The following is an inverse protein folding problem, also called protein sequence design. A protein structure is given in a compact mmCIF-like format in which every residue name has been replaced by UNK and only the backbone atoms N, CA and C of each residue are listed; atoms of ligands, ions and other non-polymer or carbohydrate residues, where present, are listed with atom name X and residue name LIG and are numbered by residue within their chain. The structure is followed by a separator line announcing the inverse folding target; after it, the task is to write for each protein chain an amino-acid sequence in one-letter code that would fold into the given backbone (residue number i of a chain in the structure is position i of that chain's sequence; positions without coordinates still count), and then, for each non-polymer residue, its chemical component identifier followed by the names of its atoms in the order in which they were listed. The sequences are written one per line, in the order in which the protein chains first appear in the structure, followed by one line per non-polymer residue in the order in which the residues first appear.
data_IF_201847857644
#
_entry.id   IF_201847857644
#
_cell.length_a   1.000
_cell.length_b   1.000
_cell.length_c   1.000
_cell.angle_alpha   90.00
_cell.angle_beta   90.00
_cell.angle_gamma   90.00
#
_symmetry.space_group_name_H-M   'P 1'
#
loop_
_entity.id
_entity.type
_entity.pdbx_description
1 polymer ?
#
# COMPACT_ATOMS: atom_id res chain seq x y z
N UNK A 1 -15.10 -75.66 12.02
CA UNK A 1 -14.76 -75.28 11.67
C UNK A 1 -15.60 -74.01 10.33
N UNK A 2 -15.63 -73.27 10.16
CA UNK A 2 -16.93 -72.60 9.49
C UNK A 2 -16.51 -72.58 7.86
N UNK A 3 -17.50 -73.21 7.43
CA UNK A 3 -18.03 -73.24 5.34
C UNK A 3 -18.84 -72.16 5.36
N UNK A 4 -17.90 -71.44 4.39
CA UNK A 4 -18.75 -70.49 3.79
C UNK A 4 -18.77 -71.07 1.89
N UNK A 5 -19.68 -70.74 1.15
CA UNK A 5 -19.70 -70.66 -0.62
C UNK A 5 -20.98 -70.06 -1.04
N UNK A 6 -20.80 -69.41 -2.34
CA UNK A 6 -21.36 -68.90 -3.24
C UNK A 6 -22.20 -69.93 -3.56
N UNK A 7 -23.13 -69.66 -4.35
CA UNK A 7 -24.42 -70.13 -5.45
C UNK A 7 -24.78 -68.86 -5.72
N UNK A 8 -24.77 -68.34 -7.40
CA UNK A 8 -25.13 -67.42 -7.93
C UNK A 8 -25.14 -66.17 -7.15
N UNK A 9 -25.96 -65.05 -7.01
CA UNK A 9 -26.14 -63.41 -5.89
C UNK A 9 -26.74 -64.53 -4.72
N UNK A 10 -26.24 -65.33 -4.02
CA UNK A 10 -26.64 -66.14 -2.62
C UNK A 10 -25.42 -66.62 -2.25
N UNK A 11 -25.04 -66.24 -0.75
CA UNK A 11 -24.25 -66.75 -0.13
C UNK A 11 -24.98 -67.47 1.05
N UNK A 12 -24.27 -68.58 1.32
CA UNK A 12 -24.81 -69.91 2.03
C UNK A 12 -23.34 -70.06 3.33
N UNK A 13 -24.07 -69.62 4.69
CA UNK A 13 -22.83 -70.20 5.41
C UNK A 13 -23.12 -71.55 6.41
N UNK A 14 -22.15 -71.87 7.25
CA UNK A 14 -22.53 -72.93 8.08
C UNK A 14 -21.26 -73.00 9.22
N UNK A 15 -22.08 -72.68 10.06
CA UNK A 15 -20.79 -72.51 11.53
C UNK A 15 -20.34 -73.80 11.65
N UNK A 16 -20.79 -74.91 11.68
CA UNK A 16 -20.79 -76.38 11.74
C UNK A 16 -20.81 -77.25 13.07
N UNK A 17 -19.84 -77.73 14.02
CA UNK A 17 -20.39 -78.19 15.68
C UNK A 17 -20.31 -76.82 16.53
N UNK A 18 -21.03 -77.37 17.36
CA UNK A 18 -20.60 -76.08 18.83
C UNK A 18 -20.38 -76.96 19.93
N UNK A 19 -19.28 -76.87 20.48
CA UNK A 19 -18.95 -77.91 21.33
C UNK A 19 -19.77 -77.71 22.49
N UNK A 20 -20.21 -78.75 23.06
CA UNK A 20 -20.95 -78.78 23.95
C UNK A 20 -22.67 -78.68 23.86
N UNK A 21 -22.76 -78.10 22.66
CA UNK A 21 -24.53 -77.76 21.98
C UNK A 21 -25.05 -79.20 20.96
N UNK A 22 -23.67 -79.52 20.22
CA UNK A 22 -23.91 -80.57 18.84
C UNK A 22 -24.40 -79.71 18.18
N UNK A 23 -25.02 -80.61 17.01
CA UNK A 23 -25.24 -79.42 15.47
C UNK A 23 -26.24 -78.66 15.79
N UNK A 24 -26.36 -77.47 15.34
CA UNK A 24 -27.18 -76.47 16.03
C UNK A 24 -27.75 -76.26 14.25
N UNK A 25 -29.09 -75.59 13.99
CA UNK A 25 -29.19 -75.10 12.54
C UNK A 25 -28.51 -74.17 12.10
N UNK A 26 -27.49 -74.77 11.49
CA UNK A 26 -26.69 -73.71 11.35
C UNK A 26 -26.18 -73.20 9.88
N UNK A 27 -27.08 -73.79 9.11
CA UNK A 27 -26.95 -73.33 7.69
C UNK A 27 -28.15 -71.85 7.30
N UNK A 28 -27.35 -71.00 7.00
CA UNK A 28 -28.05 -70.00 6.90
C UNK A 28 -27.98 -69.64 5.32
N UNK A 29 -28.70 -69.40 4.51
CA UNK A 29 -28.96 -68.93 3.43
C UNK A 29 -29.20 -67.13 3.47
N UNK A 30 -27.94 -66.50 2.40
CA UNK A 30 -28.40 -65.03 2.34
C UNK A 30 -28.92 -64.27 0.57
N UNK A 31 -30.08 -64.10 -0.12
CA UNK A 31 -30.64 -64.21 -0.82
C UNK A 31 -30.13 -62.77 -1.27
N UNK A 32 -29.09 -61.66 -1.24
CA UNK A 32 -28.57 -60.45 -1.75
C UNK A 32 -27.08 -60.03 -1.63
N UNK A 33 -26.32 -60.32 -2.60
CA UNK A 33 -24.83 -59.94 -2.49
C UNK A 33 -24.97 -58.54 -2.95
N UNK A 34 -26.04 -57.70 -3.32
CA UNK A 34 -25.54 -56.30 -3.72
C UNK A 34 -25.14 -55.35 -3.49
N UNK A 35 -25.63 -55.37 -2.12
CA UNK A 35 -24.85 -54.47 -1.16
C UNK A 35 -23.54 -55.21 -0.22
N UNK A 36 -22.48 -54.71 1.00
CA UNK A 36 -21.42 -55.34 1.70
C UNK A 36 -22.59 -55.45 2.83
N UNK A 37 -22.43 -56.15 3.64
CA UNK A 37 -22.72 -56.83 4.56
C UNK A 37 -21.93 -57.05 6.00
N UNK A 38 -22.52 -57.49 6.99
CA UNK A 38 -21.85 -57.99 8.25
C UNK A 38 -22.76 -58.79 8.32
N UNK A 39 -22.30 -60.08 9.23
CA UNK A 39 -22.65 -60.93 9.78
C UNK A 39 -22.60 -60.92 11.33
N UNK A 40 -23.76 -60.33 11.86
CA UNK A 40 -23.12 -60.66 13.64
C UNK A 40 -24.00 -61.65 14.32
N UNK A 41 -23.09 -62.87 14.76
CA UNK A 41 -23.23 -64.31 15.41
C UNK A 41 -23.49 -63.53 17.45
N UNK A 42 -24.77 -64.00 17.68
CA UNK A 42 -24.91 -64.30 18.85
C UNK A 42 -24.01 -65.23 19.66
N UNK A 43 -23.78 -65.53 21.15
CA UNK A 43 -23.07 -66.15 21.97
C UNK A 43 -24.16 -67.72 21.42
N UNK A 44 -25.30 -67.73 21.08
CA UNK A 44 -25.83 -69.08 21.25
C UNK A 44 -25.74 -70.04 19.43
N UNK A 45 -25.31 -69.15 18.78
CA UNK A 45 -25.45 -69.36 17.10
C UNK A 45 -26.05 -68.88 16.41
N UNK A 46 -27.08 -67.82 16.83
CA UNK A 46 -28.24 -67.30 15.46
C UNK A 46 -27.32 -66.22 14.86
N UNK A 47 -27.38 -66.48 13.34
CA UNK A 47 -26.92 -65.01 12.98
C UNK A 47 -27.66 -63.67 12.72
N UNK A 48 -27.67 -62.81 12.40
CA UNK A 48 -28.21 -61.53 12.59
C UNK A 48 -27.47 -60.63 11.19
N UNK A 49 -27.85 -60.79 10.30
CA UNK A 49 -27.01 -59.81 8.94
C UNK A 49 -27.17 -58.09 9.63
N UNK A 50 -26.14 -57.57 9.38
CA UNK A 50 -26.48 -56.81 9.20
C UNK A 50 -26.63 -55.74 7.83
N UNK A 51 -27.07 -55.35 7.42
CA UNK A 51 -27.40 -53.86 6.04
C UNK A 51 -26.35 -52.99 6.15
N UNK A 52 -25.22 -53.13 5.78
CA UNK A 52 -24.26 -51.96 6.02
C UNK A 52 -24.82 -50.63 5.13
N UNK A 53 -26.11 -50.52 4.49
CA UNK A 53 -26.88 -49.66 3.71
C UNK A 53 -25.63 -49.34 2.21
N UNK A 54 -25.77 -48.67 0.86
CA UNK A 54 -25.61 -48.45 -0.01
C UNK A 54 -24.84 -46.53 0.59
N UNK A 55 -24.70 -46.10 1.66
CA UNK A 55 -25.00 -44.96 2.11
C UNK A 55 -24.03 -44.82 2.94
N UNK A 56 -23.34 -45.74 3.63
CA UNK A 56 -22.45 -45.75 4.58
C UNK A 56 -20.71 -45.74 3.93
N UNK A 57 -20.48 -45.58 2.38
CA UNK A 57 -19.05 -45.30 1.95
C UNK A 57 -19.25 -44.00 0.94
N UNK A 58 -19.43 -43.04 2.31
CA UNK A 58 -19.82 -41.51 2.26
C UNK A 58 -18.20 -40.80 0.91
N UNK A 59 -18.56 -40.45 -0.21
CA UNK A 59 -17.79 -39.60 -0.76
C UNK A 59 -18.30 -38.31 -0.33
N UNK A 60 -17.92 -37.61 0.16
CA UNK A 60 -18.84 -36.50 0.76
C UNK A 60 -18.19 -35.27 -0.15
N UNK A 61 -18.96 -34.75 -0.99
CA UNK A 61 -19.01 -33.83 -1.70
C UNK A 61 -18.75 -32.68 -1.14
N UNK A 62 -17.70 -31.96 -0.75
CA UNK A 62 -17.77 -31.03 -0.03
C UNK A 62 -18.02 -29.55 -1.63
N UNK A 63 -19.26 -28.82 -1.28
CA UNK A 63 -18.94 -27.69 -2.16
C UNK A 63 -19.25 -26.38 -1.44
N UNK A 64 -18.42 -25.07 -1.73
CA UNK A 64 -18.38 -24.10 -1.78
C UNK A 64 -19.39 -23.23 -2.15
N UNK A 65 -20.61 -22.66 -1.78
CA UNK A 65 -21.61 -21.90 -2.58
C UNK A 65 -21.68 -20.34 -1.73
N UNK A 66 -20.83 -19.02 -2.63
CA UNK A 66 -20.61 -17.73 -2.17
C UNK A 66 -19.73 -18.31 -0.32
N UNK A 67 -20.06 -17.87 0.55
CA UNK A 67 -19.61 -18.20 1.68
C UNK A 67 -19.71 -19.64 2.64
N UNK A 68 -20.45 -19.94 2.18
CA UNK A 68 -21.26 -21.00 2.49
C UNK A 68 -20.40 -22.94 2.12
N UNK A 69 -19.76 -23.50 3.26
CA UNK A 69 -19.21 -24.81 2.72
C UNK A 69 -20.31 -25.56 3.22
N UNK A 70 -20.96 -26.58 2.11
CA UNK A 70 -21.61 -27.70 2.40
C UNK A 70 -20.75 -29.01 2.07
N UNK A 71 -21.54 -29.80 3.23
CA UNK A 71 -21.45 -31.17 3.22
C UNK A 71 -22.48 -31.92 2.57
N UNK A 72 -22.56 -32.74 2.15
CA UNK A 72 -23.29 -33.88 1.21
C UNK A 72 -23.53 -34.18 2.62
N UNK A 73 -25.23 -34.29 2.58
CA UNK A 73 -26.40 -34.64 3.82
C UNK A 73 -25.69 -34.46 4.95
N UNK A 74 -24.82 -33.42 5.45
CA UNK A 74 -24.34 -32.48 6.41
C UNK A 74 -25.16 -30.89 7.19
N UNK A 75 -24.24 -30.60 7.30
CA UNK A 75 -24.38 -29.08 7.91
C UNK A 75 -24.21 -28.33 7.00
N UNK A 76 -24.83 -26.93 6.72
CA UNK A 76 -23.76 -25.83 6.13
C UNK A 76 -23.04 -25.38 7.03
N UNK A 77 -21.40 -24.50 6.61
CA UNK A 77 -20.94 -24.01 7.73
C UNK A 77 -20.47 -22.46 7.07
N UNK A 78 -21.26 -21.73 7.62
CA UNK A 78 -21.29 -20.41 7.36
C UNK A 78 -19.85 -19.88 7.54
N UNK A 79 -18.55 -19.55 6.44
CA UNK A 79 -17.66 -18.86 6.44
C UNK A 79 -17.42 -17.53 6.26
N UNK A 80 -18.02 -16.65 6.13
CA UNK A 80 -18.51 -15.32 6.03
C UNK A 80 -17.84 -14.12 7.06
N UNK A 81 -17.26 -14.97 8.30
CA UNK A 81 -16.80 -14.58 9.40
C UNK A 81 -15.08 -14.50 8.82
N UNK A 82 -14.79 -15.84 8.64
CA UNK A 82 -13.48 -16.01 7.86
C UNK A 82 -12.71 -14.55 7.02
N UNK A 83 -12.67 -13.20 6.99
CA UNK A 83 -12.69 -12.20 6.38
C UNK A 83 -11.21 -12.00 5.93
N UNK A 84 -10.58 -12.66 4.65
CA UNK A 84 -9.25 -11.62 4.39
C UNK A 84 -9.41 -10.26 4.66
N UNK A 85 -9.09 -10.16 6.03
CA UNK A 85 -9.13 -8.48 5.92
C UNK A 85 -7.73 -7.37 6.26
N UNK A 86 -7.28 -8.21 6.99
CA UNK A 86 -6.05 -7.13 8.20
C UNK A 86 -7.24 -6.18 8.43
N UNK A 87 -8.40 -6.21 8.39
CA UNK A 87 -9.26 -5.28 9.11
C UNK A 87 -10.67 -4.73 7.43
N UNK A 88 -11.59 -5.42 7.57
CA UNK A 88 -12.60 -5.26 6.64
C UNK A 88 -14.13 -4.64 7.93
N UNK A 89 -13.73 -4.31 8.42
CA UNK A 89 -15.05 -3.52 9.65
C UNK A 89 -15.34 -2.43 8.60
N UNK A 90 -16.29 -1.55 7.89
CA UNK A 90 -16.75 -0.76 7.57
C UNK A 90 -16.88 0.66 8.63
N UNK A 91 -17.15 -0.16 9.98
CA UNK A 91 -17.63 0.99 11.00
C UNK A 91 -16.36 1.68 11.41
N UNK A 92 -15.32 0.94 11.39
CA UNK A 92 -13.96 1.53 11.98
C UNK A 92 -13.11 2.26 10.73
N UNK A 93 -13.30 1.93 10.03
CA UNK A 93 -13.15 3.15 8.63
C UNK A 93 -13.26 4.84 9.04
N UNK A 94 -12.59 5.65 9.89
CA UNK A 94 -13.57 6.51 10.53
C UNK A 94 -13.35 7.82 9.68
N UNK A 95 -11.65 7.54 9.04
CA UNK A 95 -10.79 8.10 8.26
C UNK A 95 -11.18 7.57 6.60
N UNK A 96 -11.62 8.47 6.11
CA UNK A 96 -11.98 7.87 4.69
C UNK A 96 -11.25 8.86 3.46
N UNK A 97 -10.68 10.19 3.82
CA UNK A 97 -9.75 10.86 3.07
C UNK A 97 -8.16 11.77 4.02
N UNK A 98 -7.96 12.25 3.34
CA UNK A 98 -6.63 13.19 3.97
C UNK A 98 -6.45 13.66 2.68
N UNK A 99 -6.42 15.17 2.67
CA UNK A 99 -5.88 16.08 1.44
C UNK A 99 -5.43 17.58 2.25
N UNK A 100 -4.34 17.84 1.32
CA UNK A 100 -4.00 19.48 1.58
C UNK A 100 -4.83 20.66 0.64
N UNK A 101 -5.16 21.18 0.91
CA UNK A 101 -6.32 22.44 0.11
C UNK A 101 -5.66 23.83 0.89
N UNK A 102 -4.55 24.21 0.07
CA UNK A 102 -3.74 25.55 0.38
C UNK A 102 -3.41 25.05 1.62
N UNK A 103 -3.46 25.98 2.89
CA UNK A 103 -2.64 26.12 4.58
C UNK A 103 -3.65 24.81 5.12
N UNK A 104 -4.38 24.02 4.37
CA UNK A 104 -5.48 23.41 5.45
C UNK A 104 -5.36 22.36 5.34
N UNK A 105 -5.26 21.44 6.29
CA UNK A 105 -5.38 19.92 6.12
C UNK A 105 -6.99 19.46 6.35
N UNK A 106 -7.59 19.07 4.89
CA UNK A 106 -9.02 18.40 5.51
C UNK A 106 -8.92 16.94 5.83
N UNK A 107 -9.09 16.88 6.85
CA UNK A 107 -9.63 15.66 7.43
C UNK A 107 -10.80 14.62 7.13
N UNK A 108 -11.00 13.81 6.23
CA UNK A 108 -12.62 13.23 5.77
C UNK A 108 -12.92 11.97 7.12
N UNK A 109 -14.10 12.46 7.15
CA UNK A 109 -14.44 11.30 7.95
C UNK A 109 -15.87 11.05 8.47
N UNK A 110 -16.55 9.88 8.77
CA UNK A 110 -17.60 9.61 8.87
C UNK A 110 -18.77 11.02 9.17
N UNK A 111 -18.28 11.16 10.24
CA UNK A 111 -18.53 12.77 10.74
C UNK A 111 -18.80 14.32 9.87
N UNK A 112 -17.91 13.82 8.38
CA UNK A 112 -18.00 14.81 7.75
C UNK A 112 -16.09 15.66 7.21
N UNK A 113 -16.01 16.13 6.48
CA UNK A 113 -14.70 17.00 6.47
C UNK A 113 -14.08 17.83 7.92
N UNK A 114 -13.19 17.55 8.43
CA UNK A 114 -12.97 18.79 9.50
C UNK A 114 -11.63 19.08 8.65
N UNK A 115 -11.10 20.36 9.25
CA UNK A 115 -10.17 21.47 8.77
C UNK A 115 -9.31 21.63 10.07
N UNK A 116 -7.78 21.61 9.67
CA UNK A 116 -7.01 21.85 10.24
C UNK A 116 -5.95 23.51 9.56
N UNK A 117 -6.68 24.22 9.98
CA UNK A 117 -5.45 25.11 9.73
C UNK A 117 -4.11 25.03 10.11
N UNK A 118 -3.27 24.95 9.14
CA UNK A 118 -1.54 24.70 9.24
C UNK A 118 -0.96 25.94 9.43
N UNK A 119 -1.65 27.45 8.97
CA UNK A 119 -0.42 28.25 8.38
C UNK A 119 0.39 28.73 9.91
N UNK A 120 -0.04 28.05 11.35
CA UNK A 120 0.90 28.68 12.22
C UNK A 120 1.83 27.34 12.48
N UNK A 121 1.67 26.91 11.54
CA UNK A 121 2.81 25.82 11.87
C UNK A 121 4.16 25.60 10.23
N UNK A 122 3.24 26.25 9.49
CA UNK A 122 3.90 26.74 8.12
C UNK A 122 4.49 28.05 8.46
N UNK A 123 5.28 28.35 9.09
CA UNK A 123 5.57 29.90 9.24
C UNK A 123 5.57 30.57 7.41
N UNK A 124 4.69 31.45 7.70
CA UNK A 124 5.05 32.31 6.32
C UNK A 124 6.56 32.67 6.06
N UNK A 125 7.19 31.52 5.33
CA UNK A 125 8.93 32.04 4.96
C UNK A 125 8.74 32.67 3.79
N UNK A 126 8.66 34.01 4.32
CA UNK A 126 9.31 34.83 3.35
C UNK A 126 11.11 34.65 2.64
N UNK A 127 10.91 33.95 1.69
CA UNK A 127 11.80 33.60 0.88
C UNK A 127 12.97 34.76 1.89
N UNK A 128 14.34 34.61 1.70
CA UNK A 128 15.16 35.10 2.94
C UNK A 128 15.05 36.97 2.19
N UNK A 129 14.35 37.81 3.28
CA UNK A 129 14.05 39.14 3.14
C UNK A 129 15.13 39.66 1.74
N UNK A 130 14.59 39.26 0.56
CA UNK A 130 14.62 39.55 -0.66
C UNK A 130 13.83 40.73 -1.22
N UNK A 131 14.30 42.33 -0.83
CA UNK A 131 13.18 43.24 -1.30
C UNK A 131 13.00 43.13 -2.75
N UNK A 132 12.25 44.27 -3.11
CA UNK A 132 11.71 44.73 -4.80
C UNK A 132 13.06 44.81 -5.29
N UNK A 133 13.53 44.35 -6.23
CA UNK A 133 14.62 44.38 -6.93
C UNK A 133 14.75 44.05 -8.14
N UNK A 134 15.03 45.32 -9.23
CA UNK A 134 15.07 45.73 -10.63
C UNK A 134 16.57 45.07 -10.80
N UNK A 135 16.69 44.17 -12.04
CA UNK A 135 17.58 43.33 -12.87
C UNK A 135 18.25 44.62 -13.26
N UNK A 136 19.67 44.49 -12.81
CA UNK A 136 21.06 45.18 -13.46
C UNK A 136 21.02 46.05 -12.46
N UNK A 137 20.47 45.99 -11.81
CA UNK A 137 20.77 47.18 -9.94
C UNK A 137 21.40 46.11 -8.95
N UNK A 138 22.72 46.88 -8.43
CA UNK A 138 23.62 46.29 -7.34
C UNK A 138 22.30 45.51 -6.44
N UNK A 139 22.31 44.59 -5.71
CA UNK A 139 21.35 44.45 -4.65
C UNK A 139 22.22 44.28 -3.22
N UNK A 140 21.43 45.43 -2.26
CA UNK A 140 22.45 45.78 -0.89
C UNK A 140 21.38 45.42 0.10
N UNK A 141 22.07 45.29 1.37
CA UNK A 141 21.40 44.74 2.77
C UNK A 141 20.80 45.79 3.39
N UNK A 142 19.66 46.05 3.46
CA UNK A 142 19.66 47.30 4.71
C UNK A 142 19.06 47.07 5.97
N UNK A 143 19.41 46.33 6.56
CA UNK A 143 18.83 45.75 7.86
C UNK A 143 17.77 44.57 8.08
N UNK A 144 17.01 44.68 6.86
CA UNK A 144 15.96 43.91 7.34
C UNK A 144 15.36 43.23 5.91
N UNK A 145 15.81 43.87 4.61
CA UNK A 145 16.06 43.20 3.26
C UNK A 145 16.99 43.58 2.15
N UNK A 146 17.21 42.32 1.45
CA UNK A 146 17.90 42.79 0.51
C UNK A 146 17.17 43.70 -1.16
N UNK A 147 17.43 45.31 -0.88
CA UNK A 147 17.06 46.38 -1.48
C UNK A 147 17.75 46.71 -3.00
N UNK A 148 17.20 47.30 -4.16
CA UNK A 148 18.02 47.78 -4.79
C UNK A 148 18.83 48.99 -4.16
N UNK A 149 20.08 48.90 -4.75
CA UNK A 149 20.47 50.19 -5.35
C UNK A 149 20.39 51.49 -5.94
N UNK A 150 20.12 52.69 -5.99
CA UNK A 150 19.56 53.62 -7.19
C UNK A 150 20.83 54.34 -7.69
N UNK A 151 22.24 53.99 -7.05
CA UNK A 151 22.98 54.62 -7.88
C UNK A 151 24.01 53.34 -8.83
N UNK A 152 24.59 51.94 -8.56
CA UNK A 152 25.22 51.23 -9.20
C UNK A 152 24.34 50.29 -10.55
N UNK A 153 24.54 50.28 -11.43
CA UNK A 153 23.79 49.81 -12.67
C UNK A 153 24.82 49.11 -13.59
N UNK A 154 24.44 47.75 -14.09
CA UNK A 154 25.21 47.49 -15.46
C UNK A 154 24.14 46.98 -16.54
N UNK A 155 24.81 47.62 -17.51
CA UNK A 155 23.76 47.08 -18.49
C UNK A 155 23.68 46.03 -19.21
N UNK A 156 23.00 45.62 -20.57
CA UNK A 156 22.41 43.97 -20.46
C UNK A 156 24.20 44.08 -21.79
N UNK A 157 25.01 44.83 -21.92
CA UNK A 157 26.26 44.93 -22.33
C UNK A 157 27.68 44.78 -21.33
N UNK A 158 27.06 44.81 -20.44
CA UNK A 158 28.01 44.57 -19.23
C UNK A 158 29.40 45.96 -18.77
N UNK A 159 28.59 47.16 -19.40
CA UNK A 159 29.02 48.40 -18.82
C UNK A 159 28.18 48.90 -17.77
N UNK A 160 29.36 49.56 -16.63
CA UNK A 160 28.76 49.86 -15.35
C UNK A 160 28.77 51.16 -15.34
N UNK A 161 27.28 51.55 -14.96
CA UNK A 161 27.31 52.91 -14.37
C UNK A 161 27.09 53.42 -13.05
N UNK A 162 27.45 54.88 -12.49
CA UNK A 162 27.68 55.01 -11.48
C UNK A 162 26.80 56.22 -11.30
N UNK A 163 25.29 56.59 -11.12
CA UNK A 163 24.51 57.51 -11.44
C UNK A 163 23.80 57.25 -12.44
N UNK A 164 24.05 56.68 -13.10
CA UNK A 164 23.40 56.40 -14.85
C UNK A 164 22.99 54.74 -15.22
N UNK A 165 21.72 55.27 -15.48
CA UNK A 165 21.23 53.26 -15.94
C UNK A 165 21.31 53.21 -17.55
N UNK A 166 22.04 54.05 -18.13
CA UNK A 166 22.49 54.12 -19.58
C UNK A 166 23.93 54.42 -19.76
N UNK A 167 24.72 53.93 -19.48
CA UNK A 167 26.29 53.99 -19.83
C UNK A 167 26.51 54.11 -21.24
N UNK A 168 26.62 54.90 -21.68
CA UNK A 168 28.14 55.33 -22.80
C UNK A 168 29.24 54.60 -23.23
N UNK A 169 30.06 54.25 -21.74
CA UNK A 169 31.57 53.39 -21.46
C UNK A 169 31.47 52.51 -20.95
N UNK A 170 32.37 51.19 -21.01
CA UNK A 170 32.34 50.34 -19.91
C UNK A 170 32.37 50.90 -18.74
N UNK A 171 32.77 52.24 -18.03
CA UNK A 171 32.27 52.45 -16.91
C UNK A 171 32.07 53.82 -17.02
N UNK A 172 30.86 54.68 -16.26
CA UNK A 172 30.26 56.11 -16.61
C UNK A 172 30.14 56.42 -15.24
N UNK A 173 30.83 57.18 -14.59
CA UNK A 173 30.31 58.28 -13.81
C UNK A 173 29.65 59.31 -13.87
N UNK A 174 28.18 59.29 -13.39
CA UNK A 174 27.29 60.32 -13.79
C UNK A 174 27.35 61.65 -12.88
N UNK A 175 27.17 62.80 -12.95
CA UNK A 175 26.79 63.57 -11.86
C UNK A 175 28.01 63.78 -10.55
N UNK A 176 28.83 62.90 -10.30
CA UNK A 176 29.83 63.05 -9.28
C UNK A 176 31.37 63.06 -9.95
N UNK A 177 32.50 62.91 -8.94
CA UNK A 177 33.97 62.83 -9.51
C UNK A 177 34.23 61.59 -8.94
N UNK A 178 35.25 60.79 -9.39
CA UNK A 178 36.49 59.73 -9.26
C UNK A 178 37.37 60.74 -8.40
N UNK A 179 37.45 60.28 -6.95
CA UNK A 179 38.47 60.79 -5.70
C UNK A 179 39.42 59.49 -5.98
N UNK A 180 40.89 60.06 -5.99
CA UNK A 180 41.94 59.15 -5.61
C UNK A 180 42.33 59.49 -4.27
N UNK A 181 42.45 58.47 -3.30
CA UNK A 181 43.61 58.91 -1.59
C UNK A 181 44.65 58.67 -1.56
N UNK A 182 45.99 58.94 -1.22
CA UNK A 182 46.72 58.58 -0.59
C UNK A 182 48.26 58.55 -1.98
N UNK A 183 48.31 57.82 -2.43
CA UNK A 183 49.40 57.75 -3.95
C UNK A 183 48.42 57.39 -5.04
N UNK A 184 47.42 57.06 -4.98
CA UNK A 184 46.99 56.14 -6.27
C UNK A 184 46.05 57.29 -7.54
N UNK A 185 47.24 56.95 -8.70
CA UNK A 185 46.47 57.88 -10.15
C UNK A 185 45.77 56.96 -10.85
N UNK A 186 45.21 57.59 -11.66
CA UNK A 186 44.31 57.01 -12.83
C UNK A 186 45.85 56.92 -13.87
N UNK A 187 45.55 55.23 -14.42
CA UNK A 187 46.41 54.76 -15.18
C UNK A 187 45.95 55.03 -16.73
N UNK A 188 45.89 54.95 -17.58
CA UNK A 188 45.29 55.23 -18.30
C UNK A 188 45.98 53.85 -19.29
N UNK A 189 45.96 52.97 -19.71
CA UNK A 189 46.12 52.15 -21.17
C UNK A 189 46.13 52.25 -22.07
N UNK A 190 46.67 52.02 -23.58
CA UNK A 190 46.15 51.47 -24.57
C UNK A 190 45.45 50.15 -24.85
N UNK A 191 44.72 50.00 -25.99
CA UNK A 191 44.09 48.61 -26.10
C UNK A 191 45.14 47.61 -25.96
N UNK A 192 46.69 47.64 -26.38
CA UNK A 192 47.85 46.65 -26.07
C UNK A 192 48.10 46.61 -24.82
N UNK A 193 47.79 47.40 -23.61
CA UNK A 193 48.23 47.12 -22.60
C UNK A 193 49.38 47.96 -22.03
N UNK A 194 49.63 48.95 -23.20
CA UNK A 194 50.75 50.12 -22.76
C UNK A 194 50.74 51.39 -22.03
N UNK A 195 51.33 52.03 -21.06
CA UNK A 195 50.86 53.39 -20.29
C UNK A 195 50.59 54.40 -21.69
N UNK A 196 49.69 54.58 -21.72
CA UNK A 196 48.63 55.71 -22.80
C UNK A 196 49.48 57.09 -22.22
N UNK A 197 50.13 57.65 -21.17
CA UNK A 197 50.63 58.62 -20.35
C UNK A 197 49.60 58.91 -19.41
N UNK A 198 50.42 60.07 -18.69
CA UNK A 198 48.93 60.69 -17.99
C UNK A 198 48.52 61.89 -18.43
N UNK A 199 46.96 62.39 -18.33
CA UNK A 199 45.85 63.50 -18.32
C UNK A 199 46.40 64.49 -16.82
N UNK A 200 47.21 65.65 -17.51
CA UNK A 200 47.28 66.68 -16.46
C UNK A 200 46.22 67.40 -16.78
#
# INVERSE_FOLDING_TARGET
GVVAFTLGDVAYLGTGNKAGVGFVKDFWRYPDLSAPHLLSINPNGEGTWIDLGAGDMDNQNLSIAGTDLSIEDGNTVDLSGLVNDADADPTNELITGASLNGNDLEITDAGGTTNVNLSSIIPAEADPEVGANTLNYLPKWDGSALVQSTSVFEDATGNVGIGTDSPGQRLEVQGGHIALHRDYELCFLRDDGTDAGKIG
#
